data_IF_341556607844
#
_entry.id   IF_341556607844
#
_cell.length_a   1.000
_cell.length_b   1.000
_cell.length_c   1.000
_cell.angle_alpha   90.00
_cell.angle_beta   90.00
_cell.angle_gamma   90.00
#
_symmetry.space_group_name_H-M   'P 1'
#
loop_
_entity.id
_entity.type
_entity.pdbx_description
1 polymer ?
#
# COMPACT_ATOMS: atom_id res chain seq x y z
N UNK A 1 -29.32 -9.19 -10.04
CA UNK A 1 -28.24 -9.79 -9.49
C UNK A 1 -27.18 -8.37 -10.34
N UNK A 2 -27.61 -8.25 -11.50
CA UNK A 2 -26.53 -7.38 -12.24
C UNK A 2 -26.64 -5.90 -11.47
N UNK A 3 -27.57 -5.46 -10.80
CA UNK A 3 -27.42 -4.26 -10.32
C UNK A 3 -26.70 -4.48 -9.02
N UNK A 4 -27.01 -5.54 -7.92
CA UNK A 4 -25.88 -5.63 -6.77
C UNK A 4 -24.31 -5.32 -7.31
N UNK A 5 -24.40 -5.80 -8.54
CA UNK A 5 -22.79 -6.15 -9.31
C UNK A 5 -22.38 -4.90 -9.98
N UNK A 6 -23.54 -4.04 -10.70
CA UNK A 6 -23.13 -2.75 -11.00
C UNK A 6 -23.09 -1.77 -9.45
N UNK A 7 -23.63 -1.73 -8.10
CA UNK A 7 -23.57 -0.96 -7.31
C UNK A 7 -22.31 -1.44 -6.50
N UNK A 8 -22.09 -2.52 -6.50
CA UNK A 8 -20.13 -3.18 -6.08
C UNK A 8 -19.07 -2.54 -6.70
N UNK A 9 -19.06 -2.48 -8.11
CA UNK A 9 -18.72 -2.04 -9.02
C UNK A 9 -18.73 -0.50 -8.92
N UNK A 10 -19.46 -0.11 -8.69
CA UNK A 10 -19.49 1.82 -8.39
C UNK A 10 -18.81 1.75 -7.13
N UNK A 11 -17.46 1.16 -6.66
CA UNK A 11 -16.37 2.16 -6.24
C UNK A 11 -15.84 2.88 -7.54
N UNK A 12 -16.56 3.90 -7.99
CA UNK A 12 -16.78 4.82 -8.97
C UNK A 12 -14.92 5.65 -8.41
N UNK A 13 -13.96 5.66 -9.24
CA UNK A 13 -12.88 6.65 -9.60
C UNK A 13 -13.46 7.65 -8.20
N UNK A 14 -12.75 6.82 -6.74
CA UNK A 14 -12.80 8.19 -5.89
C UNK A 14 -11.46 8.62 -6.05
N UNK A 15 -11.09 9.52 -7.16
CA UNK A 15 -9.93 10.20 -7.53
C UNK A 15 -9.31 10.53 -6.20
N UNK A 16 -9.58 11.38 -4.86
CA UNK A 16 -9.07 11.08 -3.62
C UNK A 16 -8.15 9.61 -3.51
N UNK A 17 -8.63 8.50 -3.17
CA UNK A 17 -7.58 7.46 -3.00
C UNK A 17 -6.31 7.10 -3.77
N UNK A 18 -7.26 7.14 -5.25
CA UNK A 18 -6.07 7.29 -6.23
C UNK A 18 -4.46 7.94 -5.98
N UNK A 19 -5.16 9.73 -5.86
CA UNK A 19 -4.32 10.77 -5.78
C UNK A 19 -3.40 10.41 -4.09
N UNK A 20 -3.95 9.74 -3.20
CA UNK A 20 -3.29 9.34 -2.27
C UNK A 20 -2.10 8.56 -2.28
N UNK A 21 -2.81 7.56 -3.30
CA UNK A 21 -1.72 6.20 -3.43
C UNK A 21 -0.30 6.86 -4.27
N UNK A 22 -0.67 7.85 -5.69
CA UNK A 22 0.34 8.67 -5.65
C UNK A 22 1.43 9.42 -4.92
N UNK A 23 0.51 10.19 -4.20
CA UNK A 23 1.60 10.75 -2.98
C UNK A 23 2.13 9.70 -1.69
N UNK A 24 1.75 8.48 -1.38
CA UNK A 24 2.07 7.96 -1.02
C UNK A 24 3.46 6.78 -1.59
N UNK A 25 3.04 6.92 -3.01
CA UNK A 25 4.65 6.96 -3.81
C UNK A 25 5.51 7.37 -3.64
N UNK A 26 4.90 8.51 -3.97
CA UNK A 26 6.40 9.56 -3.86
C UNK A 26 7.19 9.44 -2.48
N UNK A 27 5.71 9.31 -0.97
CA UNK A 27 6.68 9.39 0.12
C UNK A 27 7.90 8.08 -0.21
N UNK A 28 7.34 6.99 -0.35
CA UNK A 28 7.97 5.74 -0.64
C UNK A 28 9.59 5.78 -1.61
N UNK A 29 9.02 6.31 -2.82
CA UNK A 29 10.84 6.46 -3.54
C UNK A 29 11.46 7.30 -2.95
N UNK A 30 10.74 8.44 -1.79
CA UNK A 30 11.64 9.54 -1.78
C UNK A 30 12.38 8.92 -0.53
N UNK A 31 11.39 8.13 0.79
CA UNK A 31 12.33 7.11 1.35
C UNK A 31 13.19 6.30 1.21
N UNK A 32 13.05 5.95 -0.14
CA UNK A 32 14.00 4.83 -0.58
C UNK A 32 15.19 5.28 -1.03
N UNK A 33 15.28 6.74 -1.29
CA UNK A 33 15.97 7.09 -2.68
C UNK A 33 17.37 8.42 -1.27
N UNK A 34 16.59 9.45 -2.03
CA UNK A 34 17.08 10.71 -1.51
C UNK A 34 17.07 11.06 0.26
N UNK A 35 16.29 10.52 0.77
CA UNK A 35 15.87 10.57 2.56
C UNK A 35 17.29 10.02 2.90
N UNK A 36 17.30 8.70 2.30
CA UNK A 36 18.48 7.98 3.25
C UNK A 36 19.92 8.27 3.16
N UNK A 37 19.67 8.99 1.59
CA UNK A 37 21.24 9.93 1.40
C UNK A 37 21.92 11.08 2.20
N UNK A 38 20.29 11.61 2.26
CA UNK A 38 20.43 12.98 3.05
C UNK A 38 20.67 12.61 4.80
N UNK A 39 19.99 11.88 5.55
CA UNK A 39 19.60 11.56 6.37
C UNK A 39 21.11 10.59 6.51
N UNK A 40 22.03 11.17 6.40
CA UNK A 40 23.28 9.81 7.13
C UNK A 40 23.26 10.13 8.51
N UNK A 41 22.90 8.68 9.30
CA UNK A 41 22.92 9.05 11.01
C UNK A 41 23.52 7.73 11.17
N UNK A 42 23.71 8.06 12.18
CA UNK A 42 24.69 6.74 13.16
C UNK A 42 23.60 6.44 14.43
N UNK A 43 22.40 6.77 14.23
CA UNK A 43 21.00 6.32 15.09
C UNK A 43 20.90 5.01 14.42
N UNK A 44 20.53 3.79 15.28
CA UNK A 44 20.03 2.80 14.88
C UNK A 44 18.70 2.82 14.67
N UNK A 45 17.54 3.48 15.47
CA UNK A 45 16.50 3.77 15.22
C UNK A 45 16.36 4.40 13.91
N UNK A 46 16.97 5.32 13.77
CA UNK A 46 16.77 6.34 12.19
C UNK A 46 17.31 4.98 11.06
N UNK A 47 18.12 3.95 10.86
CA UNK A 47 18.47 3.19 10.34
C UNK A 47 17.06 2.22 10.01
N UNK A 48 16.37 1.51 11.38
CA UNK A 48 15.61 0.73 11.30
C UNK A 48 14.25 1.39 10.44
N UNK A 49 14.03 2.63 11.24
CA UNK A 49 12.61 3.39 10.53
C UNK A 49 12.74 3.53 9.14
N UNK A 50 13.84 4.31 8.59
CA UNK A 50 14.07 4.59 7.24
C UNK A 50 14.01 3.10 5.88
N UNK A 51 14.59 2.11 6.69
CA UNK A 51 14.71 0.65 6.56
C UNK A 51 12.73 0.17 6.20
N UNK A 52 12.19 0.50 7.38
CA UNK A 52 10.68 -0.57 7.02
C UNK A 52 9.81 0.70 6.37
N UNK A 53 10.22 2.28 7.15
CA UNK A 53 8.90 2.44 6.91
C UNK A 53 8.60 2.94 4.99
N UNK A 54 9.60 2.53 4.14
CA UNK A 54 9.26 2.35 2.61
C UNK A 54 8.12 1.56 2.46
N UNK A 55 8.47 0.37 2.62
CA UNK A 55 7.41 -0.95 2.57
C UNK A 55 6.01 -0.59 3.49
N UNK A 56 6.28 0.18 4.59
CA UNK A 56 4.92 0.18 5.02
C UNK A 56 3.85 0.91 4.01
N UNK A 57 4.59 2.30 3.36
CA UNK A 57 3.94 3.02 2.50
C UNK A 57 3.93 2.24 0.85
N UNK A 58 4.61 1.74 0.32
CA UNK A 58 4.54 0.91 -0.67
C UNK A 58 3.28 -0.12 -0.57
N UNK A 59 3.03 -0.43 0.93
CA UNK A 59 1.45 -1.50 1.17
C UNK A 59 0.33 -0.93 0.76
N UNK A 60 0.46 0.63 1.35
CA UNK A 60 -0.65 1.31 1.04
C UNK A 60 -1.32 1.84 -0.26
N UNK A 61 0.33 2.14 -0.62
CA UNK A 61 0.00 1.98 -2.24
C UNK A 61 -0.40 1.39 -3.50
N UNK A 62 0.24 0.69 -2.88
CA UNK A 62 -0.28 -0.80 -3.82
C UNK A 62 -1.93 -1.19 -3.72
N UNK A 63 -1.88 -1.22 -2.24
CA UNK A 63 -3.28 -1.40 -1.51
C UNK A 63 -4.83 -0.51 -2.44
N UNK A 64 -4.53 1.01 -2.40
CA UNK A 64 -4.93 1.93 -3.04
C UNK A 64 -5.43 1.54 -4.63
N UNK A 65 -3.99 1.25 -5.07
CA UNK A 65 -4.20 0.95 -6.73
C UNK A 65 -4.88 -0.14 -7.17
N UNK A 66 -4.60 -1.54 -6.90
CA UNK A 66 -5.19 -2.16 -6.78
C UNK A 66 -6.75 -2.22 -6.19
N UNK A 67 -6.61 -1.66 -5.20
CA UNK A 67 -8.63 -1.25 -5.05
C UNK A 67 -9.11 -0.53 -6.19
N UNK A 68 -8.71 0.59 -6.17
CA UNK A 68 -9.26 2.01 -7.15
C UNK A 68 -9.45 1.97 -8.57
N UNK A 69 -7.78 1.38 -8.79
CA UNK A 69 -7.26 1.56 -10.44
C UNK A 69 -8.35 0.29 -11.44
N UNK A 70 -7.64 -1.08 -10.92
CA UNK A 70 -8.27 -2.59 -11.16
C UNK A 70 -10.01 -2.85 -10.57
N UNK A 71 -10.40 -1.96 -9.56
CA UNK A 71 -11.84 -2.77 -9.12
C UNK A 71 -11.47 -4.30 -8.34
N UNK A 72 -10.17 -4.46 -7.86
CA UNK A 72 -10.55 -5.34 -7.20
C UNK A 72 -10.79 -5.66 -5.77
N UNK A 73 -11.28 -6.59 -5.26
CA UNK A 73 -12.19 -6.73 -4.09
C UNK A 73 -10.74 -6.15 -2.73
N UNK A 74 -11.51 -5.68 -1.67
CA UNK A 74 -10.08 -5.59 -0.35
C UNK A 74 -9.67 -6.51 -0.33
N UNK A 75 -9.48 -7.58 -0.18
CA UNK A 75 -9.00 -8.78 0.51
C UNK A 75 -8.27 -9.83 -0.96
N UNK A 76 -8.61 -9.11 -1.91
CA UNK A 76 -7.35 -9.64 -3.25
C UNK A 76 -6.43 -8.29 -3.49
N UNK A 77 -6.61 -7.42 -3.34
CA UNK A 77 -5.99 -6.33 -3.40
C UNK A 77 -4.56 -6.32 -2.40
N UNK A 78 -5.00 -6.84 -1.04
CA UNK A 78 -3.93 -6.74 0.28
C UNK A 78 -3.15 -8.08 -0.19
N UNK A 79 -4.01 -9.13 -0.95
CA UNK A 79 -3.10 -10.62 -1.44
C UNK A 79 -2.17 -10.35 -2.00
N UNK A 80 -2.44 -9.22 -3.15
CA UNK A 80 -1.79 -8.80 -4.58
C UNK A 80 -0.44 -8.03 -4.07
N UNK A 81 -0.96 -6.97 -3.22
CA UNK A 81 0.13 -6.52 -2.72
C UNK A 81 1.46 -6.70 -2.02
N UNK A 82 0.82 -7.66 -0.89
CA UNK A 82 1.75 -8.63 -0.18
C UNK A 82 2.71 -9.44 -1.08
N UNK A 83 2.33 -10.10 -1.89
CA UNK A 83 2.52 -10.94 -3.60
C UNK A 83 3.98 -10.49 -3.88
N UNK A 84 3.21 -8.93 -4.61
CA UNK A 84 4.09 -8.19 -5.30
C UNK A 84 5.37 -7.70 -4.57
N UNK A 85 5.24 -7.29 -3.23
CA UNK A 85 6.31 -6.79 -2.35
C UNK A 85 7.12 -8.26 -1.50
N UNK A 86 6.33 -9.16 -1.33
CA UNK A 86 7.84 -10.37 -0.84
C UNK A 86 8.17 -11.21 -2.20
N UNK A 87 7.42 -10.94 -3.33
CA UNK A 87 8.67 -10.73 -4.90
C UNK A 87 10.02 -10.07 -4.80
N UNK A 88 9.75 -8.69 -4.63
CA UNK A 88 10.67 -8.13 -4.53
C UNK A 88 11.65 -8.28 -3.66
N UNK A 89 11.15 -8.47 -1.82
CA UNK A 89 12.23 -9.12 -1.07
C UNK A 89 12.83 -10.56 -1.99
N UNK A 90 12.46 -11.52 -2.48
CA UNK A 90 12.61 -12.54 -2.88
C UNK A 90 13.77 -11.89 -4.08
N UNK A 91 13.86 -11.11 -4.83
CA UNK A 91 14.55 -10.89 -6.02
C UNK A 91 15.97 -10.05 -5.36
N UNK A 92 15.30 -9.58 -4.88
CA UNK A 92 16.73 -8.49 -3.39
C UNK A 92 17.91 -9.67 -2.91
N UNK A 93 17.58 -11.16 -2.34
CA UNK A 93 18.39 -11.78 -1.71
C UNK A 93 19.30 -12.26 -3.10
N UNK A 94 19.22 -12.11 -4.62
CA UNK A 94 19.90 -12.11 -5.38
C UNK A 94 20.93 -11.19 -5.60
N UNK A 95 20.32 -9.43 -5.39
CA UNK A 95 21.43 -8.48 -5.14
C UNK A 95 22.33 -8.43 -4.53
N UNK A 96 23.85 -8.56 -4.87
CA UNK A 96 24.73 -8.80 -4.03
C UNK A 96 25.05 -7.24 -2.27
N UNK A 97 24.30 -6.28 -2.28
CA UNK A 97 24.31 -4.58 -1.63
C UNK A 97 22.67 -5.29 -0.81
N UNK A 98 21.90 -6.10 -1.24
CA UNK A 98 21.02 -6.26 -0.56
C UNK A 98 20.21 -7.66 0.21
N UNK A 99 20.18 -7.36 1.19
CA UNK A 99 19.12 -8.07 2.43
C UNK A 99 18.10 -8.37 2.45
N UNK A 100 17.46 -9.21 2.10
CA UNK A 100 15.90 -9.53 2.61
C UNK A 100 15.21 -9.22 3.95
N UNK A 101 14.39 -8.53 4.40
CA UNK A 101 14.48 -8.10 5.60
C UNK A 101 13.12 -8.66 6.20
N UNK A 102 12.45 -10.08 6.73
CA UNK A 102 11.30 -10.19 7.20
C UNK A 102 10.67 -8.91 7.42
N UNK A 103 11.26 -7.66 8.36
CA UNK A 103 10.30 -6.62 8.97
C UNK A 103 9.68 -5.76 7.82
N UNK A 104 10.60 -5.60 6.55
CA UNK A 104 9.47 -4.76 5.26
C UNK A 104 8.64 -5.54 5.05
N UNK A 105 8.72 -7.11 4.83
CA UNK A 105 6.85 -7.65 4.63
C UNK A 105 6.00 -7.66 5.64
N UNK A 106 6.25 -7.45 6.58
CA UNK A 106 5.65 -7.25 8.05
C UNK A 106 4.93 -5.95 7.76
N UNK A 107 6.34 -4.86 7.38
CA UNK A 107 5.23 -3.22 7.17
C UNK A 107 4.62 -3.03 5.74
N UNK A 108 4.88 -3.87 5.41
CA UNK A 108 4.26 -4.25 4.13
C UNK A 108 2.55 -4.44 4.40
N UNK A 109 2.38 -5.74 4.68
CA UNK A 109 1.21 -5.53 5.54
C UNK A 109 0.28 -5.06 6.30
N UNK A 110 1.27 -4.62 7.28
CA UNK A 110 0.55 -3.36 8.35
C UNK A 110 0.01 -2.35 7.22
N UNK A 111 0.86 -1.79 6.19
CA UNK A 111 0.27 -0.47 5.26
C UNK A 111 -1.15 -0.86 4.54
N UNK A 112 -0.74 -1.77 3.78
CA UNK A 112 -1.87 -2.55 3.50
C UNK A 112 -3.14 -2.66 4.30
N UNK A 113 -3.28 -3.53 5.61
CA UNK A 113 -4.38 -3.67 6.42
C UNK A 113 -4.63 -1.78 6.73
N UNK A 114 -3.81 -1.38 7.01
CA UNK A 114 -4.59 -0.01 7.33
C UNK A 114 -5.57 0.21 6.39
N UNK A 115 -4.63 0.70 5.22
CA UNK A 115 -5.08 0.93 3.55
C UNK A 115 -7.06 0.61 3.32
N UNK A 116 -6.79 -0.94 3.51
CA UNK A 116 -8.12 -2.43 3.57
C UNK A 116 -8.98 -1.61 4.63
N UNK A 117 -9.00 -1.10 6.31
CA UNK A 117 -9.77 -0.60 7.28
C UNK A 117 -10.17 0.88 6.34
N UNK A 118 -9.22 1.37 5.66
CA UNK A 118 -10.06 2.89 5.31
C UNK A 118 -11.01 2.54 4.01
N UNK A 119 -10.49 1.57 3.75
CA UNK A 119 -11.77 1.68 2.11
C UNK A 119 -12.89 0.34 2.30
N UNK A 120 -12.97 -0.33 3.70
CA UNK A 120 -13.88 -1.11 4.44
C UNK A 120 -14.59 0.32 4.42
N UNK A 121 -14.41 1.29 5.43
CA UNK A 121 -15.11 2.25 6.38
C UNK A 121 -15.61 3.21 5.15
N UNK A 122 -14.69 3.30 4.24
CA UNK A 122 -15.59 4.49 2.69
C UNK A 122 -16.89 3.56 2.71
N UNK A 123 -16.50 2.16 2.28
CA UNK A 123 -17.42 1.79 1.73
C UNK A 123 -18.67 1.28 2.29
N UNK A 124 -18.94 1.38 2.98
CA UNK A 124 -20.02 1.39 4.22
C UNK A 124 -21.00 2.57 4.70
N UNK A 125 -19.93 3.17 4.30
CA UNK A 125 -20.36 5.18 4.66
C UNK A 125 -20.70 5.52 3.51
N UNK A 126 -20.80 4.90 1.94
CA UNK A 126 -21.10 5.33 0.87
C UNK A 126 -22.56 4.31 0.81
N UNK A 127 -22.65 3.06 0.95
CA UNK A 127 -24.27 2.54 1.20
C UNK A 127 -25.28 3.08 1.91
N UNK A 128 -24.58 3.42 3.54
CA UNK A 128 -25.37 4.26 4.32
C UNK A 128 -26.21 5.75 3.55
N UNK A 129 -25.20 6.43 2.76
CA UNK A 129 -25.45 7.38 2.14
C UNK A 129 -26.73 7.16 0.95
N UNK A 130 -26.64 6.10 0.37
CA UNK A 130 -27.60 5.78 -0.92
C UNK A 130 -28.97 5.16 -0.71
N UNK A 131 -29.18 5.42 0.61
CA UNK A 131 -30.64 4.52 1.00
C UNK A 131 -31.54 5.59 1.79
N UNK A 132 -30.91 7.01 1.31
CA UNK A 132 -32.07 8.26 1.34
C UNK A 132 -32.66 8.41 0.26
#
# INVERSE_FOLDING_TARGET
MMDTLRKYLNIHEDKMYLRLAISFFIVWIFCTGPLRWIVKTDSDFLRLLLGVAPNFFAGITLFFWQTYMTSSRPVLALLLAVAILALVEIVQMFMPSHRADLLDVIAAILGGLVAMIIAIRRSKIAIGRGVE
#
